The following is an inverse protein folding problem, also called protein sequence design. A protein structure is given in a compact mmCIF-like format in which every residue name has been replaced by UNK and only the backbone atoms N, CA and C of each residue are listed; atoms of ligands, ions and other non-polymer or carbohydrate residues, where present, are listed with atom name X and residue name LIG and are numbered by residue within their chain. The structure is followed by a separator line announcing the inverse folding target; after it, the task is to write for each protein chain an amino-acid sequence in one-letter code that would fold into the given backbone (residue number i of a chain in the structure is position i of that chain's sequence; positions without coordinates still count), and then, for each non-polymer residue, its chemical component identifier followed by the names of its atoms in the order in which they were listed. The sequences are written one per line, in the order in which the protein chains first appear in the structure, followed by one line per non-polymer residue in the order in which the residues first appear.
data_IF_615023459543
#
_entry.id   IF_615023459543
#
_cell.length_a   1.000
_cell.length_b   1.000
_cell.length_c   1.000
_cell.angle_alpha   90.00
_cell.angle_beta   90.00
_cell.angle_gamma   90.00
#
_symmetry.space_group_name_H-M   'P 1'
#
loop_
_entity.id
_entity.type
_entity.pdbx_description
1 polymer ?
#
# COMPACT_ATOMS: atom_id res chain seq x y z
N UNK A 1 -12.02 5.18 -1.80
CA UNK A 1 -10.33 5.26 -1.43
C UNK A 1 -10.60 5.29 -0.13
N UNK A 2 -9.65 4.39 0.51
CA UNK A 2 -8.77 4.28 1.21
C UNK A 2 -7.17 4.44 1.30
N UNK A 3 -7.28 5.54 2.61
CA UNK A 3 -5.72 6.06 2.63
C UNK A 3 -5.22 5.34 3.86
N UNK A 4 -3.47 4.50 3.59
CA UNK A 4 -3.14 4.10 4.70
C UNK A 4 -1.51 4.43 4.94
N UNK A 5 -1.40 5.50 5.52
CA UNK A 5 0.23 6.25 5.65
C UNK A 5 0.87 6.54 4.18
N UNK A 6 1.73 5.11 3.85
CA UNK A 6 2.20 5.33 2.78
C UNK A 6 1.55 4.84 1.21
N UNK A 7 -0.13 4.36 1.27
CA UNK A 7 0.24 3.42 0.22
C UNK A 7 -1.81 4.48 0.39
N UNK A 8 -2.19 4.05 -0.92
CA UNK A 8 -3.66 4.35 -1.07
C UNK A 8 -4.40 3.03 -1.96
N UNK A 9 -5.66 2.19 -1.57
CA UNK A 9 -6.22 1.01 -1.91
C UNK A 9 -7.55 2.04 -2.82
N UNK A 10 -7.45 1.47 -4.49
CA UNK A 10 -8.32 1.93 -5.04
C UNK A 10 -9.17 0.86 -5.64
N UNK A 11 -10.23 0.72 -4.74
CA UNK A 11 -11.73 -0.31 -5.13
C UNK A 11 -12.14 -0.44 -6.01
N UNK A 12 -12.09 -0.93 -7.64
CA UNK A 12 -13.79 -0.70 -8.45
C UNK A 12 -14.45 -2.31 -8.01
N UNK A 13 -15.51 -1.83 -7.70
CA UNK A 13 -16.20 -3.03 -7.03
C UNK A 13 -16.51 -4.27 -8.84
N UNK A 14 -17.13 -5.26 -8.59
CA UNK A 14 -17.24 -5.86 -9.16
C UNK A 14 -18.88 -5.24 -9.84
N UNK A 15 -19.14 -5.71 -11.13
CA UNK A 15 -20.86 -5.90 -11.17
C UNK A 15 -20.83 -7.10 -12.42
N UNK A 16 -21.91 -7.38 -13.03
CA UNK A 16 -22.06 -8.92 -13.23
C UNK A 16 -21.52 -8.93 -14.45
N UNK A 17 -21.06 -8.17 -15.86
CA UNK A 17 -20.16 -7.70 -16.54
C UNK A 17 -18.74 -7.23 -16.38
N UNK A 18 -17.96 -6.71 -15.24
CA UNK A 18 -17.07 -6.27 -15.12
C UNK A 18 -16.61 -7.03 -13.60
N UNK A 19 -15.23 -7.47 -13.86
CA UNK A 19 -15.02 -8.03 -12.63
C UNK A 19 -14.27 -7.25 -11.13
N UNK A 20 -14.84 -7.24 -10.06
CA UNK A 20 -13.96 -6.03 -9.35
C UNK A 20 -12.31 -6.35 -9.48
N UNK A 21 -11.90 -4.95 -9.50
CA UNK A 21 -10.21 -4.52 -9.60
C UNK A 21 -10.15 -4.19 -8.35
N UNK A 22 -8.43 -3.53 -8.15
CA UNK A 22 -8.30 -3.28 -6.90
C UNK A 22 -6.76 -2.74 -7.78
N UNK A 23 -6.25 -1.83 -6.99
CA UNK A 23 -4.96 -1.10 -7.30
C UNK A 23 -4.74 0.10 -6.13
N UNK A 24 -3.22 -0.83 -5.78
CA UNK A 24 -2.79 -0.14 -4.68
C UNK A 24 -1.56 0.96 -5.17
N UNK A 25 -1.91 2.84 -4.78
CA UNK A 25 -1.05 3.35 -4.83
C UNK A 25 0.16 3.94 -4.11
N UNK A 26 1.31 4.30 -4.81
CA UNK A 26 2.43 4.74 -3.51
C UNK A 26 1.70 6.50 -3.46
N UNK A 27 1.40 6.92 -2.21
CA UNK A 27 1.28 8.01 -1.79
C UNK A 27 2.83 8.70 -1.46
N UNK A 28 3.33 8.24 -0.46
CA UNK A 28 4.37 8.82 0.17
C UNK A 28 5.72 7.88 0.16
N UNK A 29 6.45 9.12 -0.63
CA UNK A 29 7.51 8.11 -1.24
C UNK A 29 9.01 9.26 -0.84
N UNK A 30 10.50 8.71 -0.62
CA UNK A 30 11.17 9.94 -0.44
C UNK A 30 11.70 9.78 -2.28
N UNK A 31 11.94 10.14 -3.19
CA UNK A 31 12.95 10.18 -4.11
C UNK A 31 14.28 10.48 -4.55
N UNK A 32 14.94 9.60 -4.56
CA UNK A 32 16.40 9.55 -4.95
C UNK A 32 16.90 10.18 -5.49
N UNK A 33 18.10 10.94 -5.99
CA UNK A 33 18.51 11.99 -7.08
C UNK A 33 19.02 10.90 -7.90
N UNK A 34 18.84 9.40 -8.20
CA UNK A 34 19.03 8.34 -9.69
C UNK A 34 17.52 8.27 -9.67
N UNK A 35 16.27 8.89 -9.12
CA UNK A 35 15.04 8.75 -9.97
C UNK A 35 14.32 7.70 -9.44
N UNK A 36 15.05 6.79 -8.18
CA UNK A 36 14.59 5.63 -7.70
C UNK A 36 13.56 6.53 -6.10
N UNK A 37 12.82 5.82 -5.91
CA UNK A 37 11.64 5.70 -5.17
C UNK A 37 11.79 4.82 -3.88
N UNK A 38 12.24 5.64 -3.02
CA UNK A 38 12.21 4.77 -1.77
C UNK A 38 10.80 4.66 -0.70
N UNK A 39 10.12 4.15 -0.17
CA UNK A 39 9.17 3.45 0.76
C UNK A 39 9.51 4.27 1.94
N UNK A 40 10.85 4.43 2.33
CA UNK A 40 11.07 5.00 3.39
C UNK A 40 11.72 5.77 3.50
N UNK A 41 11.71 6.61 5.04
CA UNK A 41 12.96 7.72 4.51
C UNK A 41 14.34 7.33 5.20
N UNK A 42 15.18 8.07 4.77
CA UNK A 42 16.62 7.65 5.19
C UNK A 42 16.58 7.10 6.87
N UNK A 43 17.21 6.38 6.70
CA UNK A 43 17.21 5.19 8.24
C UNK A 43 18.61 5.17 8.67
N UNK A 44 19.06 5.62 10.19
CA UNK A 44 20.46 6.11 10.17
C UNK A 44 20.82 4.83 10.97
N UNK A 45 19.85 3.84 11.73
CA UNK A 45 20.05 2.54 12.34
C UNK A 45 19.07 1.81 11.76
N UNK A 46 19.51 0.22 12.64
CA UNK A 46 18.77 -1.03 12.10
C UNK A 46 17.47 -1.19 13.17
N UNK A 47 17.11 -0.44 13.98
CA UNK A 47 16.39 -0.42 14.40
C UNK A 47 15.08 0.28 13.88
N UNK A 48 15.90 1.57 13.25
CA UNK A 48 15.00 2.51 12.85
C UNK A 48 14.91 1.94 11.03
N UNK A 49 15.34 1.09 10.53
CA UNK A 49 14.79 0.61 9.45
C UNK A 49 13.48 -0.76 9.57
N UNK A 50 13.84 -1.47 10.76
CA UNK A 50 12.93 -2.49 11.55
C UNK A 50 11.43 -1.67 11.78
N UNK A 51 11.58 -0.57 12.64
CA UNK A 51 10.27 0.25 12.49
C UNK A 51 9.40 0.26 11.29
N UNK A 52 10.62 1.16 10.14
CA UNK A 52 9.66 1.37 8.78
C UNK A 52 9.06 0.19 8.25
N UNK A 53 9.45 -0.89 8.20
CA UNK A 53 9.38 -2.53 7.51
C UNK A 53 8.12 -2.62 8.21
N UNK A 54 8.04 -3.01 9.69
CA UNK A 54 6.93 -3.30 10.79
C UNK A 54 5.92 -2.83 10.80
N UNK A 55 5.90 -1.38 10.11
CA UNK A 55 4.73 -0.02 9.92
C UNK A 55 4.25 -0.67 8.11
N UNK A 56 5.00 -0.54 7.40
CA UNK A 56 5.15 -1.23 5.96
C UNK A 56 4.18 -2.24 5.80
N UNK A 57 4.85 -3.30 6.29
CA UNK A 57 3.89 -5.07 6.50
C UNK A 57 2.59 -4.48 7.24
N UNK A 58 2.52 -4.02 8.39
CA UNK A 58 0.96 -3.13 9.04
C UNK A 58 0.11 -3.00 7.92
N UNK A 59 0.60 -2.29 6.74
CA UNK A 59 -0.38 -1.46 5.86
C UNK A 59 -0.72 -2.14 5.16
N UNK A 60 0.36 -3.35 4.56
CA UNK A 60 0.15 -3.97 3.69
C UNK A 60 -1.12 -5.16 3.87
N UNK A 61 -0.71 -5.61 5.42
CA UNK A 61 -1.67 -6.85 5.53
C UNK A 61 -3.02 -5.92 5.40
N UNK A 62 -2.90 -4.76 6.27
CA UNK A 62 -4.73 -3.67 6.11
C UNK A 62 -5.22 -4.32 4.66
N UNK A 63 -4.31 -3.58 3.45
CA UNK A 63 -4.64 -3.60 1.85
C UNK A 63 -5.08 -4.78 1.71
N UNK A 64 -4.30 -5.91 2.04
CA UNK A 64 -4.75 -7.42 1.51
C UNK A 64 -5.69 -7.90 2.14
N UNK A 65 -6.40 -7.29 3.65
CA UNK A 65 -8.12 -7.63 4.17
C UNK A 65 -8.72 -6.67 3.72
N UNK A 66 -8.74 -5.56 3.24
CA UNK A 66 -9.48 -4.86 2.27
C UNK A 66 -10.14 -5.20 1.14
N UNK A 67 -8.67 -5.63 0.30
CA UNK A 67 -8.67 -6.15 -1.04
C UNK A 67 -9.70 -7.54 -1.13
N UNK A 68 -8.99 -8.90 -0.06
CA UNK A 68 -9.62 -10.05 -0.11
C UNK A 68 -11.43 -9.06 -0.23
N UNK A 69 -11.74 -8.49 0.55
CA UNK A 69 -13.27 -7.92 0.74
C UNK A 69 -14.25 -7.85 -0.08
N UNK A 70 -13.26 -6.96 -1.02
CA UNK A 70 -13.52 -6.64 -1.86
C UNK A 70 -13.89 -7.67 -3.33
N UNK A 71 -13.01 -9.04 -2.94
CA UNK A 71 -13.23 -10.13 -4.13
C UNK A 71 -14.28 -10.91 -3.67
N UNK A 72 -14.54 -11.12 -2.50
CA UNK A 72 -15.90 -11.58 -1.53
C UNK A 72 -16.99 -11.22 -1.73
N UNK A 73 -17.01 -10.09 -2.26
CA UNK A 73 -18.92 -9.69 -2.51
C UNK A 73 -19.15 -9.46 -3.82
N UNK A 74 -18.05 -10.11 -4.43
CA UNK A 74 -18.16 -10.07 -6.09
C UNK A 74 -18.65 -11.74 -6.73
#
# INVERSE_FOLDING_TARGET
MHVFGAFELDIRPGTPDDPASVRVALLRYTRGEDGRLYMTPECSSFEEVEGQLNSLQDELDEIRERARRAFQVA
#
